data_IF_508476967136
#
_entry.id   IF_508476967136
#
_cell.length_a   1.000
_cell.length_b   1.000
_cell.length_c   1.000
_cell.angle_alpha   90.00
_cell.angle_beta   90.00
_cell.angle_gamma   90.00
#
_symmetry.space_group_name_H-M   'P 1'
#
loop_
_entity.id
_entity.type
_entity.pdbx_description
1 polymer ?
#
# COMPACT_ATOMS: atom_id res chain seq x y z
N UNK A 1 -6.04 4.69 14.47
CA UNK A 1 -4.33 5.44 14.32
C UNK A 1 -4.64 6.14 13.82
N UNK A 2 -4.61 7.94 14.49
CA UNK A 2 -4.99 9.51 13.67
C UNK A 2 -3.20 9.49 14.29
N UNK A 3 -2.56 9.66 13.02
CA UNK A 3 -1.19 10.71 12.62
C UNK A 3 -1.92 11.96 12.77
N UNK A 4 -1.51 12.73 13.70
CA UNK A 4 -1.74 14.24 13.35
C UNK A 4 -0.74 14.85 12.57
N UNK A 5 -1.79 15.34 11.00
CA UNK A 5 -0.83 15.83 9.52
C UNK A 5 -1.79 16.28 9.21
N UNK A 6 -2.90 16.55 9.45
CA UNK A 6 -3.91 17.69 8.25
C UNK A 6 -5.35 16.44 7.33
N UNK A 7 -5.12 15.17 7.40
CA UNK A 7 -6.49 14.44 6.60
C UNK A 7 -6.06 13.29 7.75
N UNK A 8 -7.11 13.14 8.66
CA UNK A 8 -7.75 11.70 9.57
C UNK A 8 -7.56 10.64 8.44
N UNK A 9 -6.82 9.68 8.18
CA UNK A 9 -7.20 8.42 7.20
C UNK A 9 -7.57 7.32 7.97
N UNK A 10 -8.93 6.94 8.07
CA UNK A 10 -9.10 5.76 8.71
C UNK A 10 -8.10 4.51 8.49
N UNK A 11 -8.01 3.42 9.06
CA UNK A 11 -7.30 2.22 8.59
C UNK A 11 -7.34 1.42 7.00
N UNK A 12 -8.60 1.53 6.45
CA UNK A 12 -9.11 0.86 5.58
C UNK A 12 -8.53 2.01 4.60
N UNK A 13 -8.70 3.23 4.32
CA UNK A 13 -8.03 4.15 3.41
C UNK A 13 -6.86 4.34 3.30
N UNK A 14 -5.97 4.42 4.34
CA UNK A 14 -4.41 4.07 4.58
C UNK A 14 -3.96 3.07 3.48
N UNK A 15 -4.68 2.06 4.20
CA UNK A 15 -4.27 0.81 3.33
C UNK A 15 -4.64 0.76 2.16
N UNK A 16 -5.64 1.50 1.43
CA UNK A 16 -5.45 2.00 -0.25
C UNK A 16 -4.81 3.10 -0.55
N UNK A 17 -4.18 4.12 0.07
CA UNK A 17 -3.68 4.95 -0.50
C UNK A 17 -2.32 4.09 -0.53
N UNK A 18 -1.61 3.43 0.32
CA UNK A 18 -0.51 2.82 0.45
C UNK A 18 -0.14 1.24 -0.82
N UNK A 19 -1.54 0.56 -1.10
CA UNK A 19 -1.79 0.13 -2.26
C UNK A 19 -1.46 0.60 -3.82
N UNK A 20 -2.04 1.63 -3.63
CA UNK A 20 -2.20 2.36 -5.07
C UNK A 20 -0.97 3.62 -5.17
N UNK A 21 0.15 3.25 -4.39
CA UNK A 21 1.55 4.52 -3.89
C UNK A 21 2.43 2.98 -5.20
N UNK A 22 2.00 2.01 -4.24
CA UNK A 22 3.23 0.89 -4.66
C UNK A 22 2.90 -0.30 -5.89
N UNK A 23 1.48 -0.06 -6.36
CA UNK A 23 0.93 -1.19 -7.59
C UNK A 23 1.02 0.01 -8.66
N UNK A 24 0.34 1.35 -8.45
CA UNK A 24 -0.29 2.34 -9.48
C UNK A 24 -1.29 1.94 -9.47
N UNK A 25 -2.25 2.65 -10.83
CA UNK A 25 -3.76 2.74 -11.13
C UNK A 25 -4.11 1.42 -11.06
N UNK A 26 -5.45 1.54 -10.14
CA UNK A 26 -6.34 -0.25 -10.16
C UNK A 26 -7.59 -0.31 -10.23
N UNK A 27 -7.87 -1.36 -10.93
CA UNK A 27 -9.40 -1.19 -11.03
C UNK A 27 -9.99 -1.66 -9.69
N UNK A 28 -11.68 -1.39 -8.94
CA UNK A 28 -12.06 -1.26 -7.90
C UNK A 28 -12.45 -2.60 -7.38
N UNK A 29 -12.04 -3.77 -8.51
CA UNK A 29 -12.49 -4.92 -8.31
C UNK A 29 -10.96 -5.36 -7.79
N UNK A 30 -9.81 -5.10 -8.46
CA UNK A 30 -8.74 -5.69 -8.22
C UNK A 30 -8.11 -4.64 -6.33
N UNK A 31 -8.76 -3.92 -6.57
CA UNK A 31 -8.73 -2.82 -5.10
C UNK A 31 -9.44 -3.79 -4.20
N UNK A 32 -10.86 -4.38 -4.09
CA UNK A 32 -11.41 -5.29 -3.67
C UNK A 32 -10.33 -6.69 -3.10
N UNK A 33 -10.11 -7.11 -3.89
CA UNK A 33 -9.52 -8.80 -3.92
C UNK A 33 -8.08 -8.40 -2.96
N UNK A 34 -7.23 -7.35 -3.50
CA UNK A 34 -6.05 -7.25 -2.34
C UNK A 34 -6.24 -6.70 -1.40
N UNK A 35 -7.66 -5.55 -0.80
CA UNK A 35 -7.76 -5.49 -0.10
C UNK A 35 -8.33 -5.92 1.06
N UNK A 36 -8.47 -7.23 0.61
CA UNK A 36 -9.36 -8.26 1.53
C UNK A 36 -10.67 -8.07 1.46
N UNK A 37 -11.45 -7.10 0.87
CA UNK A 37 -12.99 -6.64 1.52
C UNK A 37 -13.45 -6.22 -0.09
N UNK A 38 -14.78 -6.29 0.31
CA UNK A 38 -16.32 -6.05 -0.60
C UNK A 38 -16.18 -4.51 -1.38
N UNK A 39 -17.06 -5.38 -2.53
CA UNK A 39 -16.69 -3.91 -3.44
C UNK A 39 -17.40 -2.49 -3.15
N UNK A 40 -18.52 -3.11 -2.46
CA UNK A 40 -19.56 -1.73 -1.47
C UNK A 40 -18.55 -0.92 -0.89
N UNK A 41 -17.28 -1.71 -0.10
CA UNK A 41 -16.58 -0.93 0.96
C UNK A 41 -15.31 -0.09 0.36
N UNK A 42 -14.89 -0.97 -0.81
CA UNK A 42 -14.39 -0.28 -1.36
C UNK A 42 -14.55 0.99 -2.57
N UNK A 43 -15.50 1.30 -2.87
CA UNK A 43 -16.65 2.30 -3.70
C UNK A 43 -16.73 3.11 -2.80
N UNK A 44 -17.13 3.13 -1.29
CA UNK A 44 -17.46 3.85 0.04
C UNK A 44 -15.97 4.63 0.31
N UNK A 45 -14.85 4.23 0.56
CA UNK A 45 -13.32 4.37 0.63
C UNK A 45 -12.86 4.96 -0.73
N UNK A 46 -13.23 4.83 -1.99
CA UNK A 46 -12.86 5.71 -3.03
C UNK A 46 -13.23 6.80 -2.69
N UNK A 47 -14.90 6.81 -2.82
CA UNK A 47 -15.32 8.08 -2.52
C UNK A 47 -14.95 9.39 -1.40
N UNK A 48 -14.57 8.52 0.00
CA UNK A 48 -13.75 9.28 0.65
C UNK A 48 -12.64 9.83 0.36
N UNK A 49 -11.58 9.22 -0.30
CA UNK A 49 -10.88 9.81 -0.36
C UNK A 49 -10.30 10.68 -1.81
N UNK A 50 -11.42 10.43 -2.99
CA UNK A 50 -12.03 11.20 -3.99
C UNK A 50 -12.53 12.66 -3.38
N UNK A 51 -13.38 12.70 -2.36
CA UNK A 51 -13.68 13.99 -1.51
C UNK A 51 -12.68 14.54 -0.91
N UNK A 52 -11.89 13.68 -0.25
CA UNK A 52 -10.69 14.66 0.31
C UNK A 52 -9.35 14.94 -1.11
N UNK A 53 -9.59 14.85 -2.35
CA UNK A 53 -8.96 14.89 -3.20
C UNK A 53 -7.62 14.57 -3.21
N UNK A 54 -7.55 13.44 -2.63
CA UNK A 54 -6.53 12.27 -2.27
C UNK A 54 -6.24 11.26 -3.63
N UNK A 55 -7.43 10.95 -4.63
CA UNK A 55 -7.47 9.77 -5.25
C UNK A 55 -8.70 10.51 -6.55
N UNK A 56 -8.22 10.30 -7.85
CA UNK A 56 -8.94 10.42 -8.63
C UNK A 56 -9.13 9.21 -9.68
N UNK A 57 -10.45 9.05 -10.55
CA UNK A 57 -10.42 8.54 -11.43
C UNK A 57 -10.44 8.57 -12.75
N UNK A 58 -9.87 7.50 -13.97
CA UNK A 58 -9.64 7.43 -14.77
C UNK A 58 -10.12 6.13 -15.76
N UNK A 59 -10.35 6.74 -17.13
CA UNK A 59 -10.95 5.60 -17.23
C UNK A 59 -9.88 4.34 -17.99
N UNK A 60 -10.45 3.33 -17.88
CA UNK A 60 -9.49 2.42 -18.00
C UNK A 60 -9.13 1.69 -19.62
N UNK A 61 -7.62 2.30 -20.23
CA UNK A 61 -6.94 1.90 -21.13
C UNK A 61 -7.91 0.63 -21.95
N UNK A 62 -7.96 -0.59 -21.19
CA UNK A 62 -8.45 -1.70 -21.79
C UNK A 62 -9.74 -2.08 -21.88
N UNK A 63 -10.58 -1.47 -21.40
CA UNK A 63 -11.96 -1.54 -21.01
C UNK A 63 -12.96 0.24 -21.14
N UNK A 64 -13.25 0.78 -21.98
CA UNK A 64 -14.23 1.59 -21.73
C UNK A 64 -15.06 1.99 -20.84
N UNK A 65 -16.02 0.56 -20.18
CA UNK A 65 -16.86 0.50 -19.68
C UNK A 65 -16.43 0.53 -17.62
N UNK A 66 -14.90 0.91 -17.71
CA UNK A 66 -14.15 0.26 -16.69
C UNK A 66 -13.98 1.48 -16.25
N UNK A 67 -13.26 2.11 -14.66
CA UNK A 67 -12.47 2.99 -14.99
C UNK A 67 -11.50 1.96 -13.81
N UNK A 68 -10.11 3.18 -13.54
CA UNK A 68 -9.15 2.63 -12.77
C UNK A 68 -8.89 4.01 -11.62
N UNK A 69 -8.80 3.85 -10.32
CA UNK A 69 -8.88 4.80 -9.22
C UNK A 69 -7.20 4.89 -9.12
N UNK A 70 -6.48 5.82 -9.19
CA UNK A 70 -5.26 6.79 -9.09
C UNK A 70 -4.81 7.27 -7.67
N UNK A 71 -3.69 7.41 -7.29
CA UNK A 71 -3.39 8.72 -6.48
C UNK A 71 -3.52 10.05 -7.41
N UNK A 72 -3.70 11.24 -6.29
CA UNK A 72 -3.40 12.46 -6.97
C UNK A 72 -1.91 13.25 -6.61
N UNK A 73 -1.37 14.20 -6.91
CA UNK A 73 0.02 14.46 -6.32
C UNK A 73 -0.52 14.82 -5.15
N UNK A 74 -1.60 15.75 -4.15
CA UNK A 74 -1.85 15.50 -2.93
C UNK A 74 -1.76 14.02 -2.42
N UNK A 75 -2.34 12.60 -2.82
CA UNK A 75 -2.54 11.65 -2.61
C UNK A 75 -1.35 11.08 -2.43
N UNK A 76 -0.39 11.23 -3.37
CA UNK A 76 1.29 10.93 -3.31
C UNK A 76 1.78 11.35 -1.95
N UNK A 77 1.58 12.44 -1.80
CA UNK A 77 2.16 13.53 -0.64
C UNK A 77 1.69 12.63 0.40
N UNK A 78 0.91 12.67 0.39
CA UNK A 78 0.01 11.30 1.99
C UNK A 78 0.61 9.89 1.47
N UNK A 79 1.08 10.14 1.28
CA UNK A 79 1.80 8.05 0.88
C UNK A 79 3.52 8.59 1.27
N UNK A 80 3.68 9.43 1.06
CA UNK A 80 5.05 9.24 1.41
C UNK A 80 5.60 9.86 3.25
N UNK A 81 4.51 10.64 3.22
CA UNK A 81 5.00 10.84 5.10
C UNK A 81 4.25 9.39 5.50
N UNK A 82 3.42 8.42 5.05
CA UNK A 82 3.13 7.64 5.79
C UNK A 82 4.73 6.51 5.46
N UNK A 83 5.65 6.80 4.60
CA UNK A 83 7.12 6.23 4.60
C UNK A 83 7.79 7.08 5.50
N UNK A 84 7.87 7.94 5.35
CA UNK A 84 8.85 8.59 6.11
C UNK A 84 8.26 8.70 8.14
N UNK A 85 7.46 8.11 8.51
CA UNK A 85 6.60 8.05 9.83
C UNK A 85 7.13 6.65 10.23
N UNK A 86 6.89 5.70 8.99
CA UNK A 86 7.84 4.17 9.07
C UNK A 86 9.59 4.24 9.70
N UNK A 87 10.22 5.31 8.50
CA UNK A 87 11.88 5.20 8.83
C UNK A 87 11.83 6.11 9.72
N UNK A 88 11.05 7.11 10.35
CA UNK A 88 11.36 7.86 11.93
C UNK A 88 10.82 6.60 13.20
N UNK A 89 10.27 5.40 12.56
CA UNK A 89 9.85 4.86 13.56
C UNK A 89 11.08 3.45 13.46
N UNK A 90 11.44 3.14 12.95
CA UNK A 90 12.88 2.56 12.27
C UNK A 90 14.38 2.60 13.23
N UNK A 91 14.26 3.90 12.75
CA UNK A 91 15.52 4.70 12.84
C UNK A 91 15.66 4.66 14.63
N UNK A 92 14.31 4.91 15.54
CA UNK A 92 14.58 4.90 16.99
C UNK A 92 14.10 2.96 17.55
N UNK A 93 14.11 2.30 16.79
CA UNK A 93 13.80 1.28 17.24
C UNK A 93 15.43 0.79 16.95
N UNK A 94 16.15 1.11 16.08
CA UNK A 94 17.52 0.74 15.53
C UNK A 94 18.30 1.90 16.56
N UNK A 95 18.02 2.88 17.14
CA UNK A 95 18.67 3.67 18.12
C UNK A 95 19.83 3.58 18.75
N UNK A 96 19.74 2.42 19.29
CA UNK A 96 20.96 1.96 20.33
C UNK A 96 21.71 0.58 19.50
N UNK A 97 21.82 0.58 18.76
CA UNK A 97 21.85 -0.98 17.54
C UNK A 97 23.62 -0.44 17.23
N UNK A 98 24.89 -1.03 17.21
CA UNK A 98 25.72 -0.50 16.35
C UNK A 98 25.42 -1.20 14.88
N UNK A 99 26.34 -0.42 14.44
CA UNK A 99 26.62 -0.63 12.83
C UNK A 99 26.98 -1.74 11.98
N UNK A 100 27.42 -2.92 12.72
CA UNK A 100 27.33 -4.11 12.18
C UNK A 100 26.09 -4.77 12.63
N UNK A 101 25.38 -4.55 13.67
CA UNK A 101 24.28 -4.88 14.03
C UNK A 101 23.23 -4.68 13.03
N UNK A 102 23.02 -3.43 12.60
CA UNK A 102 22.38 -2.71 10.99
C UNK A 102 22.79 -3.51 10.51
N UNK A 103 23.81 -3.48 9.96
CA UNK A 103 24.49 -4.55 8.22
C UNK A 103 23.54 -5.60 8.26
N UNK A 104 23.96 -6.61 9.80
CA UNK A 104 23.02 -7.91 9.54
C UNK A 104 21.75 -8.12 9.55
N UNK A 105 21.44 -7.03 10.30
CA UNK A 105 19.63 -6.98 10.04
C UNK A 105 19.14 -6.56 8.93
N UNK A 106 19.59 -5.69 8.18
CA UNK A 106 19.66 -4.92 6.34
C UNK A 106 19.35 -6.38 5.80
N UNK A 107 20.60 -7.17 5.80
CA UNK A 107 20.99 -7.91 4.90
C UNK A 107 19.94 -9.22 4.98
N UNK A 108 19.57 -9.92 6.86
CA UNK A 108 18.71 -10.97 6.70
C UNK A 108 17.44 -10.29 6.05
N UNK A 109 16.84 -9.30 6.55
CA UNK A 109 15.31 -8.92 6.29
C UNK A 109 15.26 -9.07 4.60
N UNK A 110 16.55 -8.61 4.08
CA UNK A 110 16.68 -8.49 2.17
C UNK A 110 16.41 -10.07 2.36
N UNK A 111 17.20 -10.52 2.71
CA UNK A 111 17.30 -12.09 2.19
C UNK A 111 15.72 -12.71 2.30
N UNK A 112 15.50 -11.99 3.58
CA UNK A 112 13.93 -12.70 4.18
C UNK A 112 13.00 -12.03 3.00
N UNK A 113 12.52 -10.84 2.98
CA UNK A 113 11.82 -10.19 2.00
C UNK A 113 11.88 -10.72 0.28
N UNK A 114 13.26 -10.80 -0.18
CA UNK A 114 13.29 -11.42 -1.91
C UNK A 114 12.25 -12.77 -1.26
N UNK A 115 12.93 -13.80 -0.44
CA UNK A 115 12.36 -14.87 -0.35
C UNK A 115 10.81 -15.15 -0.51
N UNK A 116 10.22 -14.22 0.53
CA UNK A 116 8.63 -14.25 0.91
C UNK A 116 8.36 -13.85 -0.68
N UNK A 117 8.81 -12.86 -1.36
CA UNK A 117 7.96 -12.17 -2.64
C UNK A 117 8.34 -13.39 -3.48
N UNK A 118 9.29 -14.19 -3.84
CA UNK A 118 8.94 -15.46 -5.16
C UNK A 118 8.53 -16.13 -4.46
N UNK A 119 8.20 -16.76 -3.07
CA UNK A 119 7.18 -17.02 -2.82
C UNK A 119 5.65 -17.33 -2.42
N UNK A 120 5.28 -15.91 -2.51
CA UNK A 120 3.77 -15.24 -2.33
C UNK A 120 3.52 -15.02 -3.84
N UNK A 121 4.83 -14.89 -5.32
CA UNK A 121 4.33 -15.11 -6.36
C UNK A 121 3.82 -16.72 -6.88
N UNK A 122 4.61 -17.78 -6.12
CA UNK A 122 4.91 -19.16 -6.64
C UNK A 122 2.90 -19.51 -6.14
N UNK A 123 2.67 -19.15 -5.18
CA UNK A 123 1.64 -19.34 -4.32
C UNK A 123 0.33 -18.74 -5.29
N UNK A 124 0.57 -17.66 -5.84
CA UNK A 124 -0.44 -17.17 -6.65
C UNK A 124 -0.51 -17.61 -8.00
N UNK A 125 0.39 -18.16 -8.33
CA UNK A 125 0.14 -18.87 -9.45
C UNK A 125 0.32 -20.44 -9.48
N UNK A 126 0.13 -20.69 -8.67
CA UNK A 126 0.12 -22.19 -8.43
C UNK A 126 -1.07 -22.97 -7.29
N UNK A 127 -1.53 -21.91 -6.02
CA UNK A 127 -2.28 -22.39 -5.06
C UNK A 127 -1.71 -22.74 -3.87
N UNK A 128 -1.71 -22.71 -3.02
CA UNK A 128 -1.79 -22.87 -2.06
C UNK A 128 -1.45 -24.34 -1.43
N UNK A 129 -1.25 -25.55 -2.10
CA UNK A 129 -1.44 -26.43 -1.99
C UNK A 129 0.31 -27.10 -2.62
N UNK A 130 0.95 -26.42 -2.64
CA UNK A 130 2.03 -27.06 -4.17
C UNK A 130 3.24 -26.94 -3.31
N UNK A 131 3.44 -26.95 -1.44
CA UNK A 131 4.25 -26.96 -0.83
C UNK A 131 4.38 -27.93 0.42
#
# INVERSE_FOLDING_TARGET
MTVDDGVPLDEACHRMVRHLSFRGPMRPSALSDELGTGRSNVSKMVKRLETSGLVAREPDPGDSRAYRVLLTPAGLDVAQRFYDLGDRLTDQVLSDWDAADVETYTRLTERFARGALSRAEEIRRHGLDAV
#
